data_IF_516630829581
#
_entry.id   IF_516630829581
#
_cell.length_a   1.000
_cell.length_b   1.000
_cell.length_c   1.000
_cell.angle_alpha   90.00
_cell.angle_beta   90.00
_cell.angle_gamma   90.00
#
_symmetry.space_group_name_H-M   'P 1'
#
loop_
_entity.id
_entity.type
_entity.pdbx_description
1 polymer ?
#
# COMPACT_ATOMS: atom_id res chain seq x y z
N UNK A 1 -20.72 -58.76 27.82
CA UNK A 1 -21.68 -58.31 26.89
C UNK A 1 -22.96 -58.31 27.68
N UNK A 2 -23.73 -57.23 26.92
CA UNK A 2 -25.04 -56.64 28.04
C UNK A 2 -26.71 -56.81 27.63
N UNK A 3 -27.57 -56.21 28.23
CA UNK A 3 -28.78 -56.61 28.36
C UNK A 3 -29.82 -56.23 26.65
N UNK A 4 -29.74 -56.64 26.08
CA UNK A 4 -30.88 -56.45 24.56
C UNK A 4 -30.97 -54.96 24.94
N UNK A 5 -31.87 -54.67 25.25
CA UNK A 5 -32.17 -53.34 25.52
C UNK A 5 -31.35 -51.91 25.76
N UNK A 6 -29.57 -52.36 26.52
CA UNK A 6 -28.84 -52.22 26.53
C UNK A 6 -28.12 -52.13 25.04
N UNK A 7 -27.90 -53.19 24.74
CA UNK A 7 -27.28 -53.30 23.22
C UNK A 7 -27.93 -52.49 21.86
N UNK A 8 -29.74 -52.62 22.07
CA UNK A 8 -30.64 -52.13 21.42
C UNK A 8 -30.03 -49.89 21.00
N UNK A 9 -29.73 -49.53 22.49
CA UNK A 9 -29.42 -48.48 22.48
C UNK A 9 -28.18 -48.28 22.39
N UNK A 10 -27.24 -48.49 22.54
CA UNK A 10 -25.09 -48.47 21.60
C UNK A 10 -25.51 -48.83 20.41
N UNK A 11 -25.95 -49.68 20.19
CA UNK A 11 -26.20 -49.40 18.60
C UNK A 11 -26.70 -48.19 18.28
N UNK A 12 -27.87 -47.48 18.50
CA UNK A 12 -28.03 -46.43 17.96
C UNK A 12 -27.29 -45.03 18.37
N UNK A 13 -26.44 -45.10 19.55
CA UNK A 13 -25.33 -44.10 19.99
C UNK A 13 -24.69 -44.76 18.58
N UNK A 14 -24.04 -45.48 18.24
CA UNK A 14 -22.81 -45.49 17.39
C UNK A 14 -23.04 -45.27 16.28
N UNK A 15 -24.47 -45.67 15.61
CA UNK A 15 -24.74 -45.19 14.57
C UNK A 15 -25.31 -43.76 14.51
N UNK A 16 -25.71 -43.06 15.29
CA UNK A 16 -25.83 -41.53 15.05
C UNK A 16 -24.88 -41.10 15.36
N UNK A 17 -23.75 -41.50 15.96
CA UNK A 17 -22.34 -40.43 16.06
C UNK A 17 -21.37 -40.53 14.34
N UNK A 18 -21.58 -41.91 13.72
CA UNK A 18 -21.24 -41.87 13.05
C UNK A 18 -21.47 -41.25 11.75
N UNK A 19 -22.84 -40.63 11.72
CA UNK A 19 -23.69 -40.27 10.70
C UNK A 19 -23.57 -38.91 11.34
N UNK A 20 -23.17 -38.29 12.13
CA UNK A 20 -22.85 -37.22 12.77
C UNK A 20 -24.31 -35.99 12.98
N UNK A 21 -25.02 -36.94 13.29
CA UNK A 21 -26.63 -36.85 13.99
C UNK A 21 -26.45 -35.87 14.91
N UNK A 22 -26.02 -36.37 16.35
CA UNK A 22 -25.85 -36.24 17.62
C UNK A 22 -24.40 -36.75 17.63
N UNK A 23 -23.93 -35.91 18.58
CA UNK A 23 -22.58 -36.09 19.51
C UNK A 23 -22.85 -37.54 20.78
N UNK A 24 -22.07 -37.95 20.95
CA UNK A 24 -22.60 -39.28 22.10
C UNK A 24 -22.58 -38.18 23.19
N UNK A 25 -22.38 -37.19 23.83
CA UNK A 25 -22.34 -36.51 25.01
C UNK A 25 -23.67 -36.51 25.12
N UNK A 26 -24.80 -36.05 24.16
CA UNK A 26 -25.81 -35.65 23.84
C UNK A 26 -26.36 -36.79 24.02
N UNK A 27 -26.53 -38.32 23.99
CA UNK A 27 -26.77 -39.10 24.14
C UNK A 27 -26.79 -39.72 25.64
N UNK A 28 -25.42 -39.98 26.26
CA UNK A 28 -25.96 -39.63 27.65
C UNK A 28 -26.13 -38.78 28.49
N UNK A 29 -26.15 -37.39 28.17
CA UNK A 29 -27.30 -36.57 28.98
C UNK A 29 -28.81 -37.24 28.68
N UNK A 30 -29.58 -37.63 27.55
CA UNK A 30 -30.64 -37.92 27.17
C UNK A 30 -30.96 -39.35 28.31
N UNK A 31 -29.79 -39.58 28.15
CA UNK A 31 -29.89 -41.75 29.01
C UNK A 31 -29.64 -41.28 30.41
N UNK A 32 -29.77 -40.12 31.11
CA UNK A 32 -29.26 -39.44 32.23
C UNK A 32 -30.96 -39.24 32.80
N UNK A 33 -30.93 -38.57 31.88
CA UNK A 33 -32.70 -37.73 32.13
C UNK A 33 -34.01 -38.98 31.62
N UNK A 34 -33.99 -39.72 31.17
CA UNK A 34 -34.03 -40.81 30.92
C UNK A 34 -34.41 -42.07 32.33
N UNK A 35 -33.15 -41.82 32.90
CA UNK A 35 -33.21 -42.86 34.42
C UNK A 35 -33.83 -41.93 35.28
N UNK A 36 -33.27 -40.90 34.96
CA UNK A 36 -34.08 -40.05 36.25
C UNK A 36 -35.75 -40.03 36.30
N UNK A 37 -36.24 -40.08 35.02
CA UNK A 37 -37.75 -39.85 34.87
C UNK A 37 -38.10 -41.61 34.84
N UNK A 38 -37.57 -42.65 34.99
CA UNK A 38 -38.09 -43.79 35.09
C UNK A 38 -38.21 -44.39 36.57
N UNK A 39 -37.75 -43.27 37.25
CA UNK A 39 -38.00 -43.54 39.13
C UNK A 39 -39.19 -42.68 39.50
N UNK A 40 -39.76 -42.23 38.82
CA UNK A 40 -40.78 -41.31 39.03
C UNK A 40 -42.20 -41.98 38.10
N UNK A 41 -42.78 -42.73 39.13
CA UNK A 41 -44.19 -43.28 38.84
C UNK A 41 -45.17 -42.74 38.30
N UNK A 42 -45.15 -41.29 38.73
CA UNK A 42 -46.34 -40.26 37.98
C UNK A 42 -46.49 -39.94 36.32
N UNK A 43 -45.27 -40.17 36.12
CA UNK A 43 -44.74 -39.49 34.49
C UNK A 43 -44.06 -41.01 34.05
N UNK A 44 -44.87 -42.49 34.37
CA UNK A 44 -44.25 -43.26 33.47
C UNK A 44 -45.18 -43.44 32.28
N UNK A 45 -46.49 -42.94 32.70
CA UNK A 45 -48.05 -43.09 31.49
C UNK A 45 -47.69 -42.07 30.39
N UNK A 46 -46.41 -41.31 30.77
CA UNK A 46 -47.08 -39.77 29.92
C UNK A 46 -45.55 -39.84 28.72
N UNK A 47 -45.59 -39.00 27.76
CA UNK A 47 -44.70 -38.75 26.55
C UNK A 47 -43.85 -38.03 27.91
N UNK A 48 -42.21 -38.64 27.45
CA UNK A 48 -40.82 -38.08 28.12
C UNK A 48 -40.13 -36.96 27.33
N UNK A 49 -40.55 -36.47 26.26
CA UNK A 49 -39.98 -36.02 24.82
C UNK A 49 -40.30 -34.76 25.26
N UNK A 50 -40.55 -34.37 26.25
CA UNK A 50 -41.18 -32.64 26.91
C UNK A 50 -39.10 -32.28 27.92
N UNK A 51 -38.94 -33.61 28.29
CA UNK A 51 -37.79 -33.32 29.53
C UNK A 51 -36.35 -33.67 28.24
N UNK A 52 -36.47 -33.84 27.07
CA UNK A 52 -35.39 -34.70 26.45
C UNK A 52 -35.34 -33.38 25.86
N UNK A 53 -33.64 -33.08 25.96
CA UNK A 53 -32.97 -32.51 25.08
C UNK A 53 -33.14 -32.29 23.83
N UNK A 54 -33.60 -31.47 23.29
CA UNK A 54 -33.39 -31.18 21.56
C UNK A 54 -32.37 -30.49 20.43
N UNK A 55 -31.25 -31.62 20.75
CA UNK A 55 -30.20 -30.87 19.47
C UNK A 55 -30.28 -31.25 18.10
N UNK A 56 -30.81 -29.78 17.78
CA UNK A 56 -30.80 -29.71 16.16
C UNK A 56 -29.81 -29.21 15.73
N UNK A 57 -28.71 -29.75 14.95
CA UNK A 57 -27.80 -29.16 13.79
C UNK A 57 -28.26 -27.95 13.39
N UNK A 58 -27.71 -26.60 13.97
CA UNK A 58 -27.86 -25.16 13.21
C UNK A 58 -27.21 -25.46 11.83
N UNK A 59 -27.31 -25.95 10.54
CA UNK A 59 -26.96 -25.63 9.56
C UNK A 59 -27.12 -23.97 8.97
N UNK A 60 -26.93 -23.15 9.81
CA UNK A 60 -26.62 -21.69 9.85
C UNK A 60 -25.58 -21.58 8.17
N UNK A 61 -26.03 -21.24 7.12
CA UNK A 61 -25.74 -20.91 5.72
C UNK A 61 -24.78 -19.42 6.01
N UNK A 62 -23.06 -20.36 5.96
CA UNK A 62 -22.08 -18.78 5.87
C UNK A 62 -22.38 -18.06 4.85
N UNK A 63 -22.35 -17.01 4.83
CA UNK A 63 -21.77 -16.22 3.39
C UNK A 63 -20.78 -16.48 2.67
N UNK A 64 -21.02 -17.29 1.31
CA UNK A 64 -20.03 -18.06 0.46
C UNK A 64 -19.01 -17.09 -0.14
N UNK A 65 -17.92 -17.17 -0.07
CA UNK A 65 -16.97 -16.22 -0.39
C UNK A 65 -17.00 -16.45 -1.95
N UNK A 66 -16.32 -15.03 -2.63
CA UNK A 66 -16.80 -14.92 -4.06
C UNK A 66 -15.86 -15.50 -4.56
N UNK A 67 -16.25 -16.45 -5.37
CA UNK A 67 -15.50 -17.57 -6.22
C UNK A 67 -15.49 -17.03 -7.75
N UNK A 68 -13.95 -16.70 -7.46
CA UNK A 68 -13.36 -16.44 -9.19
C UNK A 68 -13.96 -17.56 -9.74
N UNK A 69 -14.06 -17.50 -10.60
CA UNK A 69 -14.32 -18.14 -11.89
C UNK A 69 -13.02 -19.45 -12.26
N UNK A 70 -12.95 -20.68 -12.15
CA UNK A 70 -12.29 -21.65 -12.14
C UNK A 70 -11.54 -21.68 -13.61
N UNK A 71 -10.02 -21.81 -13.71
CA UNK A 71 -9.28 -21.84 -15.15
C UNK A 71 -9.87 -23.26 -15.67
N UNK A 72 -10.42 -22.84 -17.30
CA UNK A 72 -10.70 -24.01 -17.79
C UNK A 72 -9.10 -24.85 -17.41
N UNK A 73 -9.74 -25.83 -17.94
CA UNK A 73 -8.60 -27.18 -18.01
C UNK A 73 -7.66 -27.48 -19.09
N UNK A 74 -6.51 -27.22 -19.05
CA UNK A 74 -5.86 -26.88 -19.94
C UNK A 74 -4.79 -28.35 -19.92
N UNK A 75 -4.58 -29.06 -20.50
CA UNK A 75 -3.84 -30.33 -20.71
C UNK A 75 -2.55 -30.29 -20.67
N UNK A 76 -1.78 -29.29 -21.20
CA UNK A 76 -0.68 -29.16 -20.90
C UNK A 76 -0.01 -27.79 -19.97
N UNK A 77 0.77 -28.69 -19.54
CA UNK A 77 1.56 -27.34 -18.14
C UNK A 77 2.21 -26.07 -18.70
N UNK A 78 2.05 -25.13 -18.15
CA UNK A 78 1.97 -23.34 -18.18
C UNK A 78 3.78 -23.56 -18.91
N UNK A 79 4.26 -22.92 -19.69
CA UNK A 79 5.77 -22.63 -19.80
C UNK A 79 6.13 -22.34 -18.52
N UNK A 80 7.80 -22.87 -18.36
CA UNK A 80 8.29 -22.79 -16.93
C UNK A 80 9.08 -21.03 -17.17
N UNK A 81 9.00 -20.41 -16.23
CA UNK A 81 9.90 -19.22 -16.24
C UNK A 81 11.15 -19.56 -16.42
N UNK A 82 11.95 -18.77 -17.26
CA UNK A 82 13.44 -18.42 -17.70
C UNK A 82 14.22 -18.42 -16.47
N UNK A 83 15.47 -18.86 -16.67
CA UNK A 83 16.08 -18.97 -15.42
C UNK A 83 17.11 -17.24 -15.56
N UNK A 84 17.71 -16.96 -14.15
CA UNK A 84 18.27 -15.76 -14.67
C UNK A 84 19.61 -15.78 -15.81
N UNK A 85 19.97 -16.85 -15.73
CA UNK A 85 21.10 -17.28 -16.81
C UNK A 85 20.61 -16.83 -18.17
N UNK A 86 19.33 -17.94 -18.22
CA UNK A 86 18.52 -17.72 -19.96
C UNK A 86 18.12 -15.90 -20.34
N UNK A 87 17.61 -15.90 -19.61
CA UNK A 87 17.25 -14.24 -19.42
C UNK A 87 18.72 -13.45 -20.03
N UNK A 88 19.78 -13.35 -19.52
CA UNK A 88 21.09 -12.54 -19.64
C UNK A 88 21.81 -13.44 -21.04
N UNK A 89 21.49 -14.57 -21.24
CA UNK A 89 21.82 -15.51 -22.63
C UNK A 89 21.12 -14.58 -23.99
N UNK A 90 19.52 -14.29 -23.54
CA UNK A 90 18.75 -14.29 -24.41
C UNK A 90 18.92 -12.68 -24.55
N UNK A 91 19.50 -11.46 -23.98
CA UNK A 91 19.74 -10.28 -23.89
C UNK A 91 21.13 -10.22 -24.74
N UNK A 92 22.28 -11.36 -24.39
CA UNK A 92 23.34 -11.36 -24.94
C UNK A 92 24.63 -10.19 -24.05
N UNK A 93 23.91 -9.83 -22.93
CA UNK A 93 24.50 -9.54 -21.63
C UNK A 93 25.28 -10.35 -21.03
N UNK A 94 25.00 -11.80 -21.21
CA UNK A 94 26.04 -13.02 -19.97
C UNK A 94 27.11 -12.32 -20.74
N UNK A 95 27.30 -12.85 -21.79
CA UNK A 95 28.64 -12.72 -22.54
C UNK A 95 29.46 -11.05 -22.03
N UNK A 96 28.87 -10.18 -22.02
CA UNK A 96 30.29 -8.59 -21.94
C UNK A 96 30.34 -8.67 -20.44
N UNK A 97 31.64 -8.24 -20.22
CA UNK A 97 32.34 -8.05 -19.12
C UNK A 97 31.72 -7.09 -17.99
N UNK A 98 31.92 -7.34 -17.29
CA UNK A 98 30.94 -6.39 -16.46
C UNK A 98 31.78 -4.45 -16.19
N UNK A 99 32.92 -4.33 -16.95
CA UNK A 99 32.92 -3.01 -17.36
C UNK A 99 32.09 -2.41 -18.46
N UNK A 100 32.13 -3.26 -19.52
CA UNK A 100 31.21 -2.89 -20.60
C UNK A 100 29.81 -2.50 -19.91
N UNK A 101 29.49 -3.48 -19.01
CA UNK A 101 28.15 -3.53 -18.61
C UNK A 101 27.58 -2.43 -17.74
N UNK A 102 28.80 -1.42 -17.29
CA UNK A 102 29.00 -0.65 -16.49
C UNK A 102 28.61 0.57 -16.83
N UNK A 103 29.68 0.66 -18.46
CA UNK A 103 30.04 1.95 -19.15
C UNK A 103 28.33 1.95 -19.65
N UNK A 104 27.52 0.78 -20.54
CA UNK A 104 26.24 0.98 -21.12
C UNK A 104 25.47 1.99 -19.86
N UNK A 105 25.67 1.37 -18.72
CA UNK A 105 24.85 1.75 -17.39
C UNK A 105 24.92 3.14 -17.60
N UNK A 106 26.01 3.34 -17.33
CA UNK A 106 26.55 4.96 -17.12
C UNK A 106 26.21 5.99 -18.59
N UNK A 107 25.91 5.33 -19.50
CA UNK A 107 25.61 5.90 -21.21
C UNK A 107 24.01 6.51 -20.47
N UNK A 108 23.03 5.19 -20.47
CA UNK A 108 21.96 5.48 -19.99
C UNK A 108 21.45 6.24 -18.89
N UNK A 109 22.49 6.39 -18.38
CA UNK A 109 22.40 7.74 -17.51
C UNK A 109 22.42 8.86 -17.84
N UNK A 110 23.22 8.87 -18.35
CA UNK A 110 23.72 10.47 -18.82
C UNK A 110 22.33 10.87 -20.00
N UNK A 111 22.07 9.73 -21.18
CA UNK A 111 21.13 9.88 -21.72
C UNK A 111 19.61 10.15 -21.06
N UNK A 112 19.35 9.54 -20.08
CA UNK A 112 17.90 10.16 -19.23
C UNK A 112 18.03 11.14 -18.68
N UNK A 113 19.44 11.29 -18.50
CA UNK A 113 19.89 12.93 -17.92
C UNK A 113 19.66 14.16 -18.66
N UNK A 114 20.05 13.62 -19.72
CA UNK A 114 19.78 15.01 -21.41
C UNK A 114 18.26 15.26 -21.60
N UNK A 115 17.46 13.93 -21.83
CA UNK A 115 16.46 13.93 -21.75
C UNK A 115 15.06 14.41 -21.07
N UNK A 116 16.00 14.89 -19.37
CA UNK A 116 15.19 15.11 -18.40
C UNK A 116 15.28 17.17 -18.39
N UNK A 117 16.91 17.13 -18.66
CA UNK A 117 16.91 18.47 -19.20
C UNK A 117 16.52 19.51 -20.10
N UNK A 118 15.98 18.85 -21.65
CA UNK A 118 15.75 19.11 -22.44
C UNK A 118 14.20 19.13 -22.15
N UNK A 119 13.15 18.19 -21.18
CA UNK A 119 11.97 18.56 -20.91
C UNK A 119 11.68 19.66 -20.07
N UNK A 120 12.72 19.62 -19.01
CA UNK A 120 12.51 20.56 -17.85
C UNK A 120 12.51 22.02 -18.74
N UNK A 121 13.72 22.42 -19.73
CA UNK A 121 13.97 23.28 -20.58
C UNK A 121 12.42 23.45 -21.81
N UNK A 122 11.70 22.54 -21.63
CA UNK A 122 10.71 22.68 -22.95
C UNK A 122 9.54 22.88 -22.05
N UNK A 123 9.33 23.00 -20.56
CA UNK A 123 8.50 23.45 -19.89
C UNK A 123 8.90 24.40 -19.43
N UNK A 124 9.96 25.00 -19.27
CA UNK A 124 10.14 26.43 -19.06
C UNK A 124 9.80 27.54 -20.32
N UNK A 125 10.53 27.06 -21.41
CA UNK A 125 10.08 27.69 -23.08
C UNK A 125 8.46 27.78 -22.79
N UNK A 126 7.54 26.67 -22.74
CA UNK A 126 6.21 27.18 -22.92
C UNK A 126 5.62 27.65 -21.79
N UNK A 127 5.90 27.99 -20.44
CA UNK A 127 5.79 28.83 -19.54
C UNK A 127 6.20 30.13 -20.27
N UNK A 128 7.15 30.46 -20.78
CA UNK A 128 7.60 31.95 -21.02
C UNK A 128 6.64 32.57 -22.56
N UNK A 129 5.84 31.63 -23.40
CA UNK A 129 4.96 31.79 -24.13
C UNK A 129 4.01 32.01 -23.41
N UNK A 130 3.36 33.80 -23.76
CA UNK A 130 1.70 34.15 -23.36
C UNK A 130 0.68 33.21 -23.90
N UNK A 131 -0.32 32.66 -22.94
CA UNK A 131 -1.45 31.97 -23.67
C UNK A 131 -1.68 32.91 -24.94
N UNK A 132 -2.35 32.05 -25.75
CA UNK A 132 -2.82 32.53 -26.97
C UNK A 132 -4.24 33.13 -26.49
N UNK A 133 -4.49 34.23 -26.92
CA UNK A 133 -5.57 34.85 -26.48
C UNK A 133 -6.93 34.23 -27.62
N UNK A 134 -7.74 33.85 -27.22
CA UNK A 134 -8.90 33.71 -28.02
C UNK A 134 -9.71 34.74 -28.90
N UNK A 135 -9.14 35.12 -30.23
CA UNK A 135 -9.73 36.39 -30.53
C UNK A 135 -11.06 36.77 -31.42
N UNK A 136 -11.60 35.91 -30.97
CA UNK A 136 -13.23 34.95 -31.01
C UNK A 136 -14.33 35.98 -29.43
N UNK A 137 -13.74 37.17 -29.59
CA UNK A 137 -15.18 37.68 -28.42
C UNK A 137 -14.65 38.59 -28.02
N UNK A 138 -13.99 39.83 -28.14
CA UNK A 138 -13.51 41.72 -27.41
C UNK A 138 -13.55 42.36 -28.61
N UNK A 139 -14.35 42.98 -28.93
CA UNK A 139 -14.41 43.99 -30.06
C UNK A 139 -13.53 45.33 -29.00
N UNK A 140 -13.14 46.04 -30.57
CA UNK A 140 -12.49 47.82 -30.45
C UNK A 140 -13.14 48.67 -28.88
N UNK A 141 -12.78 48.30 -28.04
CA UNK A 141 -12.88 49.64 -27.21
C UNK A 141 -11.93 50.18 -25.91
N UNK A 142 -11.88 51.55 -26.25
CA UNK A 142 -10.78 52.73 -25.21
C UNK A 142 -9.60 52.39 -25.07
N UNK A 143 -8.39 53.43 -26.28
CA UNK A 143 -7.49 53.71 -25.95
C UNK A 143 -8.32 55.32 -24.80
N UNK A 144 -7.23 54.99 -23.55
CA UNK A 144 -7.39 55.96 -23.07
C UNK A 144 -5.73 55.27 -21.91
N UNK A 145 -4.77 56.13 -22.28
CA UNK A 145 -3.11 56.16 -21.49
C UNK A 145 -3.53 57.82 -20.95
N UNK A 146 -3.24 57.15 -19.49
CA UNK A 146 -3.02 58.63 -18.53
C UNK A 146 -2.11 58.16 -17.76
N UNK A 147 -0.85 59.19 -18.98
CA UNK A 147 0.46 58.97 -18.59
C UNK A 147 0.95 59.60 -17.16
N UNK A 148 -0.04 59.85 -16.52
CA UNK A 148 0.21 60.35 -15.35
C UNK A 148 0.55 59.35 -14.24
N UNK A 149 -0.17 58.18 -14.54
CA UNK A 149 0.01 57.33 -13.66
C UNK A 149 1.23 56.25 -13.57
N UNK A 150 1.63 56.30 -14.91
CA UNK A 150 2.86 55.43 -15.78
C UNK A 150 4.11 55.97 -15.14
N UNK A 151 4.17 57.38 -14.92
CA UNK A 151 5.26 58.24 -14.58
C UNK A 151 5.59 58.02 -12.94
N UNK A 152 4.51 57.79 -12.35
CA UNK A 152 4.40 57.91 -10.70
C UNK A 152 4.90 56.34 -10.54
N UNK A 153 4.25 55.18 -11.54
CA UNK A 153 4.29 53.86 -11.17
C UNK A 153 6.49 53.64 -11.77
N UNK A 154 7.10 54.30 -12.60
CA UNK A 154 8.23 54.17 -12.71
C UNK A 154 9.17 55.26 -11.83
N UNK A 155 8.59 55.90 -11.06
CA UNK A 155 9.20 56.80 -10.03
C UNK A 155 9.10 55.86 -8.44
N UNK A 156 8.10 55.06 -8.46
CA UNK A 156 7.98 54.29 -7.47
C UNK A 156 8.95 52.91 -7.38
N UNK A 157 8.90 52.31 -8.79
CA UNK A 157 10.15 51.34 -9.32
C UNK A 157 11.07 51.97 -8.85
N UNK A 158 11.37 52.58 -9.24
CA UNK A 158 12.99 53.67 -9.49
C UNK A 158 13.51 53.40 -8.00
N UNK A 159 12.83 54.24 -6.69
CA UNK A 159 12.87 54.01 -5.67
C UNK A 159 12.78 53.06 -4.85
N UNK A 160 12.04 51.78 -5.36
CA UNK A 160 12.26 50.63 -4.69
C UNK A 160 13.42 49.77 -4.98
N UNK A 161 13.82 49.90 -6.24
CA UNK A 161 14.98 49.12 -7.04
C UNK A 161 16.32 49.90 -6.03
N UNK A 162 16.38 51.35 -5.73
CA UNK A 162 16.85 51.89 -4.68
C UNK A 162 17.62 51.20 -3.71
N UNK A 163 16.41 51.36 -2.99
CA UNK A 163 16.21 50.62 -1.77
C UNK A 163 17.02 49.20 -1.46
N UNK A 164 16.41 48.58 -2.73
CA UNK A 164 17.16 47.14 -2.58
C UNK A 164 18.34 46.91 -2.86
N UNK A 165 19.06 47.92 -3.38
CA UNK A 165 20.08 48.11 -3.65
C UNK A 165 21.37 48.38 -2.57
N UNK A 166 20.50 48.99 -1.67
CA UNK A 166 21.18 49.74 -0.71
C UNK A 166 20.89 48.36 0.78
N UNK A 167 20.00 47.58 0.98
CA UNK A 167 19.82 46.90 1.81
C UNK A 167 20.81 45.15 1.06
N UNK A 168 21.16 45.30 -0.07
CA UNK A 168 22.02 44.12 -0.42
C UNK A 168 23.19 44.47 -0.16
N UNK A 169 23.72 45.78 -0.32
CA UNK A 169 25.00 46.18 0.32
C UNK A 169 24.91 45.86 1.33
N UNK A 170 24.02 46.29 2.46
CA UNK A 170 23.98 46.33 4.01
C UNK A 170 24.02 45.11 4.36
N UNK A 171 23.84 43.98 3.75
CA UNK A 171 23.18 42.48 3.72
C UNK A 171 24.70 41.45 3.16
N UNK A 172 25.01 42.12 2.34
CA UNK A 172 26.40 41.65 1.46
C UNK A 172 27.86 42.15 3.04
N UNK A 173 27.36 43.55 3.22
CA UNK A 173 28.33 43.72 4.18
C UNK A 173 28.52 42.75 5.49
N UNK A 174 27.25 42.24 6.19
CA UNK A 174 26.71 41.82 7.11
C UNK A 174 27.13 40.02 6.66
N UNK A 175 27.33 39.86 6.05
CA UNK A 175 27.53 38.38 5.50
C UNK A 175 29.03 37.93 5.30
N UNK A 176 29.56 38.90 4.91
CA UNK A 176 31.28 39.45 4.98
C UNK A 176 32.55 39.28 6.34
N UNK A 177 31.48 40.36 6.94
CA UNK A 177 31.44 40.20 8.47
C UNK A 177 31.58 39.01 9.20
N UNK A 178 30.80 38.01 9.01
CA UNK A 178 30.23 36.63 9.57
C UNK A 178 31.50 35.45 9.28
N UNK A 179 31.72 35.79 7.69
CA UNK A 179 32.60 34.91 7.34
C UNK A 179 33.64 35.28 7.99
N UNK A 180 34.44 36.25 7.79
CA UNK A 180 36.08 36.82 8.42
C UNK A 180 35.87 35.98 9.94
N UNK A 181 34.82 36.18 10.74
CA UNK A 181 35.10 35.94 12.00
C UNK A 181 35.29 34.63 12.57
N UNK A 182 35.11 33.50 11.52
CA UNK A 182 34.87 32.08 11.37
C UNK A 182 36.41 31.25 11.02
N UNK A 183 37.03 32.19 10.33
CA UNK A 183 38.61 31.88 10.07
C UNK A 183 39.54 32.00 10.97
N UNK A 184 39.37 32.49 12.49
CA UNK A 184 40.20 32.70 13.01
C UNK A 184 39.98 31.57 14.68
N UNK A 185 38.87 31.04 14.34
CA UNK A 185 38.80 30.18 15.57
C UNK A 185 38.67 28.52 15.28
N UNK A 186 40.04 28.01 14.80
CA UNK A 186 39.95 26.23 14.43
C UNK A 186 41.50 25.82 15.03
N UNK A 187 41.42 25.81 16.26
CA UNK A 187 42.59 25.11 17.12
C UNK A 187 42.16 23.68 16.48
N UNK A 188 43.57 23.45 16.34
CA UNK A 188 43.61 21.70 15.96
C UNK A 188 43.40 20.93 17.19
N UNK A 189 42.79 19.94 17.41
CA UNK A 189 42.11 19.07 18.10
C UNK A 189 43.20 17.63 17.92
N UNK A 190 44.08 17.68 18.87
CA UNK A 190 45.11 16.35 18.80
C UNK A 190 44.22 14.77 19.07
N UNK A 191 44.46 14.09 18.44
CA UNK A 191 44.14 12.74 18.53
C UNK A 191 45.09 11.82 19.54
N UNK A 192 44.40 11.72 20.70
CA UNK A 192 45.21 10.37 21.63
C UNK A 192 45.48 9.13 20.75
N UNK A 193 45.92 8.64 20.62
CA UNK A 193 46.79 7.06 20.47
C UNK A 193 46.23 6.42 21.44
N UNK A 194 45.64 5.34 21.34
CA UNK A 194 44.93 4.03 22.11
C UNK A 194 46.21 3.06 21.82
N UNK A 195 47.30 2.55 22.96
CA UNK A 195 47.73 1.02 22.64
C UNK A 195 47.18 0.54 23.50
N UNK A 196 46.25 -0.93 23.55
CA UNK A 196 47.00 -2.71 23.52
C UNK A 196 45.21 -2.99 22.89
#
# INVERSE_FOLDING_TARGET
MGSFKGLKQVRKIVEDCIKNIKHPVYHIKELLIKRELAKNPALATESWDRFLPNFKKKNVKQKKPNTKEKKQYTPFPPPQQPSKIDLELESGEYFMSDKKKSAKKWQEKLDKQSEKSEEKKRKREAAFVPPKENTAGLSESAKSTNDNEIADITKSLKKKAKKFRNSEAEENVKIESYVASNEESRSKKKRRSSSK
#
